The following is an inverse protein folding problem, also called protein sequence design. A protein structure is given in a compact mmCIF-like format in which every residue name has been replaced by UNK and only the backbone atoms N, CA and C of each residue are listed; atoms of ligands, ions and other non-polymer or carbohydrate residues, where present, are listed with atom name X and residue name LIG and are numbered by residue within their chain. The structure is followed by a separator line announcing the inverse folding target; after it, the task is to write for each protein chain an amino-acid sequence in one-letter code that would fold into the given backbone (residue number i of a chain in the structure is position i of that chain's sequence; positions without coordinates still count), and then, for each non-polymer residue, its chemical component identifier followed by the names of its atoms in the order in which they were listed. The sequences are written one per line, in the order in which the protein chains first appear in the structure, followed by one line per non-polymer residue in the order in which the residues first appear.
data_IF_156171346416
#
_entry.id   IF_156171346416
#
_cell.length_a   1.000
_cell.length_b   1.000
_cell.length_c   1.000
_cell.angle_alpha   90.00
_cell.angle_beta   90.00
_cell.angle_gamma   90.00
#
_symmetry.space_group_name_H-M   'P 1'
#
loop_
_entity.id
_entity.type
_entity.pdbx_description
1 polymer ?
#
# COMPACT_ATOMS: atom_id res chain seq x y z
N UNK A 1 13.20 68.31 -65.99
CA UNK A 1 14.14 67.50 -65.21
C UNK A 1 13.41 66.95 -64.29
N UNK A 2 13.51 65.22 -64.83
CA UNK A 2 12.66 64.51 -63.59
C UNK A 2 13.54 63.63 -62.73
N UNK A 3 13.32 63.99 -61.06
CA UNK A 3 13.89 63.38 -60.67
C UNK A 3 13.65 61.91 -60.21
N UNK A 4 14.08 60.74 -60.26
CA UNK A 4 13.54 59.65 -59.87
C UNK A 4 13.67 59.24 -58.75
N UNK A 5 13.64 59.14 -57.49
CA UNK A 5 14.30 58.53 -56.14
C UNK A 5 13.44 57.06 -56.10
N UNK A 6 15.07 56.03 -56.36
CA UNK A 6 14.77 54.58 -55.63
C UNK A 6 14.57 54.27 -54.62
N UNK A 7 13.82 53.56 -54.11
CA UNK A 7 13.37 53.61 -52.79
C UNK A 7 13.69 52.01 -52.74
N UNK A 8 14.47 51.76 -51.72
CA UNK A 8 15.46 50.28 -51.70
C UNK A 8 14.57 50.00 -50.24
N UNK A 9 13.91 48.87 -50.44
CA UNK A 9 13.42 47.86 -49.62
C UNK A 9 14.12 47.05 -49.35
N UNK A 10 14.53 47.04 -47.91
CA UNK A 10 15.88 46.14 -47.15
C UNK A 10 14.59 44.87 -46.33
N UNK A 11 13.96 43.70 -46.96
CA UNK A 11 13.31 42.62 -46.43
C UNK A 11 13.92 42.26 -45.26
N UNK A 12 13.70 42.39 -43.84
CA UNK A 12 14.30 41.65 -42.73
C UNK A 12 13.32 40.16 -42.54
N UNK A 13 14.02 39.50 -42.81
CA UNK A 13 13.24 38.00 -42.44
C UNK A 13 13.16 37.90 -40.76
N UNK A 14 12.31 38.11 -40.40
CA UNK A 14 12.58 37.49 -38.86
C UNK A 14 12.17 36.10 -38.97
N UNK A 15 13.37 34.97 -38.46
CA UNK A 15 13.62 33.40 -38.49
C UNK A 15 12.91 33.26 -37.05
N UNK A 16 11.35 33.04 -36.66
CA UNK A 16 10.97 32.53 -35.52
C UNK A 16 11.36 31.13 -35.25
N UNK A 17 12.01 31.14 -34.69
CA UNK A 17 12.38 29.41 -33.86
C UNK A 17 11.32 29.27 -33.03
N UNK A 18 10.74 28.43 -33.66
CA UNK A 18 9.45 28.03 -32.62
C UNK A 18 10.40 27.04 -31.95
N UNK A 19 10.38 26.85 -30.06
CA UNK A 19 10.73 26.12 -29.79
C UNK A 19 9.56 25.33 -29.01
N UNK A 20 9.57 24.34 -29.65
CA UNK A 20 8.31 23.19 -29.12
C UNK A 20 8.96 23.00 -27.70
N UNK A 21 8.09 23.30 -27.10
CA UNK A 21 8.18 22.80 -25.37
C UNK A 21 7.30 21.40 -25.53
N UNK A 22 8.36 20.06 -25.78
CA UNK A 22 7.60 19.13 -25.79
C UNK A 22 7.13 19.00 -23.97
N UNK A 23 5.61 19.65 -23.98
CA UNK A 23 5.41 19.32 -22.27
C UNK A 23 5.38 17.77 -22.33
N UNK A 24 6.05 16.84 -21.25
CA UNK A 24 5.72 15.50 -21.18
C UNK A 24 4.32 16.11 -20.39
N UNK A 25 3.48 15.35 -21.01
CA UNK A 25 1.80 14.87 -20.19
C UNK A 25 2.68 13.52 -19.61
N UNK A 26 2.91 14.61 -17.75
CA UNK A 26 2.99 13.29 -16.94
C UNK A 26 1.56 12.70 -16.74
N UNK A 27 1.04 11.56 -16.96
CA UNK A 27 -0.26 10.74 -16.71
C UNK A 27 -0.63 11.20 -15.03
N UNK A 28 -1.82 11.21 -15.07
CA UNK A 28 -2.88 11.61 -13.80
C UNK A 28 -1.69 10.32 -13.03
N UNK A 29 -1.59 11.03 -11.53
CA UNK A 29 -0.90 9.94 -10.65
C UNK A 29 -2.26 9.11 -10.14
N UNK A 30 -1.65 8.05 -10.79
CA UNK A 30 -2.70 6.24 -9.92
C UNK A 30 -2.94 6.53 -8.62
N UNK A 31 -3.83 6.60 -8.23
CA UNK A 31 -4.76 5.76 -6.72
C UNK A 31 -4.78 4.32 -6.96
N UNK A 32 -4.41 4.70 -5.51
CA UNK A 32 -4.62 2.79 -5.28
C UNK A 32 -6.03 2.82 -4.71
N UNK A 33 -6.12 1.34 -5.30
CA UNK A 33 -7.80 0.87 -4.85
C UNK A 33 -7.86 -0.77 -4.01
N UNK A 34 -8.58 -0.78 -3.07
CA UNK A 34 -8.75 -2.05 -2.04
C UNK A 34 -10.22 -2.33 -2.87
N UNK A 35 -10.45 -3.73 -2.51
CA UNK A 35 -11.89 -4.46 -2.60
C UNK A 35 -11.78 -5.62 -1.89
N UNK A 36 -12.91 -5.44 -0.99
CA UNK A 36 -13.56 -7.14 -0.56
C UNK A 36 -14.07 -8.11 -0.93
N UNK A 37 -14.48 -9.25 -1.01
CA UNK A 37 -15.93 -9.94 -1.97
C UNK A 37 -15.53 -11.13 -1.29
N UNK A 38 -16.29 -11.10 -0.35
CA UNK A 38 -16.24 -12.87 0.73
C UNK A 38 -14.88 -13.20 0.96
N UNK A 39 -14.33 -14.24 0.46
CA UNK A 39 -12.91 -15.30 0.39
C UNK A 39 -11.97 -14.60 -0.30
N UNK A 40 -12.70 -13.26 -0.87
CA UNK A 40 -11.72 -12.56 -1.43
C UNK A 40 -11.07 -11.14 -1.63
N UNK A 41 -9.84 -10.69 -2.09
CA UNK A 41 -9.62 -9.64 -1.85
C UNK A 41 -8.59 -8.85 -2.93
N UNK A 42 -8.64 -7.73 -3.27
CA UNK A 42 -7.58 -7.27 -3.74
C UNK A 42 -7.65 -5.82 -3.51
N UNK A 43 -6.04 -5.76 -3.58
CA UNK A 43 -5.35 -4.32 -3.81
C UNK A 43 -4.54 -3.88 -5.13
N UNK A 44 -5.07 -2.97 -5.64
CA UNK A 44 -4.14 -2.17 -6.60
C UNK A 44 -3.52 -0.98 -6.28
N UNK A 45 -1.94 -1.24 -5.97
CA UNK A 45 -1.16 0.12 -5.87
C UNK A 45 -0.95 1.31 -6.79
N UNK A 46 -0.59 2.66 -6.44
CA UNK A 46 -0.16 3.89 -7.11
C UNK A 46 1.02 3.31 -8.11
N UNK A 47 1.50 2.15 -8.62
CA UNK A 47 2.14 1.90 -9.77
C UNK A 47 1.52 1.10 -10.62
N UNK A 48 0.44 0.56 -10.34
CA UNK A 48 -1.03 0.50 -11.42
C UNK A 48 -0.86 -0.95 -10.99
N UNK A 49 0.00 -2.23 -9.79
CA UNK A 49 0.30 -3.21 -10.05
C UNK A 49 -0.60 -3.39 -8.65
N UNK A 50 -1.53 -4.91 -9.09
CA UNK A 50 -2.69 -5.72 -8.73
C UNK A 50 -2.30 -6.83 -7.71
N UNK A 51 -2.88 -6.78 -6.29
CA UNK A 51 -2.60 -8.20 -5.88
C UNK A 51 -4.22 -8.59 -5.32
N UNK A 52 -3.87 -9.75 -5.78
CA UNK A 52 -5.69 -10.50 -5.17
C UNK A 52 -4.96 -11.92 -4.93
N UNK A 53 -5.68 -11.90 -3.44
CA UNK A 53 -6.17 -12.96 -2.56
C UNK A 53 -7.03 -14.04 -2.46
N UNK A 54 -7.05 -15.20 -2.51
CA UNK A 54 -8.54 -15.96 -2.22
C UNK A 54 -7.96 -16.75 -0.68
N UNK A 55 -8.83 -17.11 -0.15
CA UNK A 55 -8.48 -17.66 1.53
C UNK A 55 -9.30 -18.88 1.49
N UNK A 56 -9.58 -19.93 2.14
CA UNK A 56 -9.91 -20.76 2.73
C UNK A 56 -11.65 -19.90 3.47
N UNK A 57 -12.29 -20.88 3.78
CA UNK A 57 -13.32 -20.28 4.12
C UNK A 57 -13.28 -20.05 5.63
N UNK A 58 -13.76 -18.64 6.15
CA UNK A 58 -13.34 -18.36 7.84
C UNK A 58 -13.83 -19.21 8.63
N UNK A 59 -13.00 -19.28 9.98
CA UNK A 59 -12.92 -20.62 10.65
C UNK A 59 -12.69 -22.06 10.45
N UNK A 60 -11.84 -21.87 9.22
CA UNK A 60 -11.10 -23.52 8.42
C UNK A 60 -10.00 -23.37 9.35
N UNK A 61 -10.03 -24.86 10.10
CA UNK A 61 -8.60 -25.61 10.83
C UNK A 61 -7.23 -25.67 9.95
N UNK A 62 -7.65 -25.55 8.59
CA UNK A 62 -6.59 -26.08 7.57
C UNK A 62 -6.45 -24.48 7.08
N UNK A 63 -6.20 -23.34 7.24
CA UNK A 63 -6.05 -22.27 6.23
C UNK A 63 -4.91 -22.15 5.37
N UNK A 64 -5.71 -21.85 3.85
CA UNK A 64 -4.60 -21.53 2.89
C UNK A 64 -5.18 -20.44 2.09
N UNK A 65 -4.37 -19.53 1.61
CA UNK A 65 -4.25 -18.40 1.03
C UNK A 65 -3.49 -19.19 -0.50
N UNK A 66 -4.37 -17.90 -1.35
CA UNK A 66 -3.13 -18.07 -2.74
C UNK A 66 -3.21 -16.61 -3.08
N UNK A 67 -1.85 -16.19 -3.60
CA UNK A 67 -1.84 -14.60 -4.34
C UNK A 67 -2.02 -14.51 -5.66
N UNK A 68 -2.34 -13.88 -6.38
CA UNK A 68 -1.95 -13.15 -7.74
C UNK A 68 -1.62 -11.89 -7.69
N UNK A 69 -0.29 -12.11 -8.23
CA UNK A 69 0.30 -10.75 -8.56
C UNK A 69 0.92 -10.22 -9.74
N UNK A 70 -0.02 -8.78 -10.79
CA UNK A 70 0.20 -8.89 -11.94
C UNK A 70 0.12 -7.33 -12.34
N UNK A 71 1.60 -7.09 -12.66
CA UNK A 71 1.73 -5.47 -12.74
C UNK A 71 1.11 -4.48 -14.09
N UNK A 72 0.79 -3.37 -14.00
CA UNK A 72 0.31 -2.41 -15.05
C UNK A 72 1.05 -3.01 -16.01
N UNK A 73 0.40 -2.40 -16.80
CA UNK A 73 1.47 -2.73 -19.01
C UNK A 73 1.43 -3.71 -19.40
N UNK A 74 1.31 -3.66 -21.06
CA UNK A 74 0.79 -4.52 -22.14
C UNK A 74 1.81 -5.88 -21.43
N UNK A 75 1.53 -7.14 -21.98
CA UNK A 75 2.28 -8.30 -21.73
C UNK A 75 2.64 -8.72 -20.04
N UNK A 76 2.31 -8.26 -19.08
CA UNK A 76 2.63 -8.67 -17.90
C UNK A 76 2.28 -9.79 -17.48
N UNK A 77 3.41 -10.93 -16.84
CA UNK A 77 2.68 -12.56 -16.47
C UNK A 77 1.67 -11.98 -15.29
N UNK A 78 1.15 -13.26 -14.90
CA UNK A 78 0.57 -13.18 -13.55
C UNK A 78 1.41 -14.33 -12.67
N UNK A 79 2.07 -13.36 -12.03
CA UNK A 79 2.71 -14.25 -10.62
C UNK A 79 1.75 -15.08 -9.54
N UNK A 80 2.06 -16.39 -9.19
CA UNK A 80 1.01 -16.89 -8.55
C UNK A 80 1.89 -17.52 -7.19
N UNK A 81 1.44 -16.99 -5.99
CA UNK A 81 2.19 -17.52 -4.58
C UNK A 81 0.78 -18.42 -4.13
N UNK A 82 1.16 -19.15 -3.15
CA UNK A 82 0.48 -20.07 -1.75
C UNK A 82 0.90 -20.04 -0.58
N UNK A 83 0.20 -19.77 0.48
CA UNK A 83 0.40 -20.33 1.65
C UNK A 83 -0.39 -20.96 2.92
N UNK A 84 0.06 -22.16 2.75
CA UNK A 84 -0.38 -23.01 3.83
C UNK A 84 -0.16 -23.20 5.18
N UNK A 85 -1.03 -23.03 5.62
CA UNK A 85 -0.86 -22.99 7.37
C UNK A 85 -0.35 -24.69 7.69
N UNK A 86 0.66 -24.52 8.71
CA UNK A 86 0.05 -26.02 9.48
C UNK A 86 1.24 -25.53 10.76
N UNK A 87 0.79 -26.69 11.50
CA UNK A 87 2.07 -26.70 12.93
C UNK A 87 3.31 -27.63 12.84
N UNK A 88 3.44 -28.37 11.42
CA UNK A 88 3.88 -29.03 11.21
C UNK A 88 4.90 -28.93 9.97
N UNK A 89 5.90 -29.41 10.00
CA UNK A 89 6.69 -28.99 8.76
C UNK A 89 6.59 -29.72 7.21
N UNK A 90 6.20 -28.50 6.81
CA UNK A 90 5.59 -28.75 4.90
C UNK A 90 6.49 -28.46 4.05
N UNK A 91 6.81 -29.45 3.57
CA UNK A 91 8.35 -29.29 2.49
C UNK A 91 7.57 -28.87 1.38
N UNK A 92 6.22 -29.29 1.07
CA UNK A 92 5.61 -29.90 -0.81
C UNK A 92 3.92 -30.01 -0.21
N UNK A 93 3.13 -29.34 -0.97
CA UNK A 93 1.90 -29.67 -1.27
C UNK A 93 1.05 -30.22 -2.98
N UNK A 94 0.64 -30.88 -2.84
CA UNK A 94 0.66 -31.31 -4.42
C UNK A 94 -0.85 -30.29 -4.82
N UNK A 95 -1.16 -29.55 -6.17
CA UNK A 95 -2.01 -29.03 -6.37
C UNK A 95 -2.90 -29.78 -6.56
N UNK A 96 -4.50 -29.79 -6.65
CA UNK A 96 -5.55 -30.38 -6.80
C UNK A 96 -6.67 -30.04 -7.24
N UNK A 97 -6.94 -29.62 -9.02
CA UNK A 97 -8.40 -29.32 -9.21
C UNK A 97 -9.09 -30.57 -9.77
N UNK A 98 -10.58 -30.22 -8.88
CA UNK A 98 -11.50 -31.22 -9.20
C UNK A 98 -11.00 -32.96 -8.69
N UNK A 99 -10.07 -32.60 -7.83
CA UNK A 99 -9.55 -34.23 -7.42
C UNK A 99 -8.20 -34.87 -8.20
N UNK A 100 -7.93 -33.91 -9.58
CA UNK A 100 -6.97 -34.04 -10.74
C UNK A 100 -5.58 -33.32 -10.15
N UNK A 101 -4.42 -34.21 -10.24
CA UNK A 101 -3.23 -33.48 -9.77
C UNK A 101 -2.53 -32.61 -10.86
N UNK A 102 -1.87 -31.29 -10.25
CA UNK A 102 -1.48 -30.23 -11.47
C UNK A 102 -0.14 -30.34 -10.82
N UNK A 103 0.85 -31.65 -9.92
CA UNK A 103 2.21 -31.31 -9.61
C UNK A 103 2.16 -30.53 -8.24
N UNK A 104 3.03 -31.06 -8.02
CA UNK A 104 3.87 -30.45 -6.60
C UNK A 104 4.41 -29.64 -6.64
N UNK A 105 3.80 -28.59 -5.37
CA UNK A 105 4.06 -27.05 -5.03
C UNK A 105 5.22 -27.19 -4.16
N UNK A 106 6.57 -26.70 -4.24
CA UNK A 106 7.82 -26.33 -3.59
C UNK A 106 7.25 -25.40 -2.69
N UNK A 107 7.43 -25.49 -0.65
CA UNK A 107 7.23 -24.82 0.08
C UNK A 107 8.05 -25.09 0.99
N UNK A 108 8.28 -23.61 1.45
CA UNK A 108 9.39 -23.44 2.53
C UNK A 108 8.63 -24.26 3.61
N UNK A 109 9.56 -25.08 4.25
CA UNK A 109 9.09 -26.46 5.54
C UNK A 109 8.66 -25.44 6.71
N UNK A 110 9.00 -24.55 6.84
CA UNK A 110 9.27 -23.56 8.14
C UNK A 110 7.21 -22.99 7.93
N UNK A 111 7.55 -22.12 7.23
CA UNK A 111 6.41 -21.40 7.01
C UNK A 111 5.43 -21.46 6.12
N UNK A 112 5.54 -22.46 5.46
CA UNK A 112 4.58 -23.52 4.35
C UNK A 112 3.95 -22.25 3.07
N UNK A 113 4.91 -21.14 3.04
CA UNK A 113 4.80 -20.38 1.77
C UNK A 113 5.66 -21.67 0.53
N UNK A 114 4.81 -21.24 -0.64
CA UNK A 114 5.88 -21.52 -2.11
C UNK A 114 5.33 -20.58 -3.05
N UNK A 115 6.20 -20.80 -4.17
CA UNK A 115 5.47 -20.24 -5.09
C UNK A 115 5.16 -21.54 -6.20
N UNK A 116 4.31 -20.73 -6.63
CA UNK A 116 3.61 -21.79 -7.88
C UNK A 116 3.94 -21.58 -9.38
N UNK A 117 4.29 -22.69 -9.98
CA UNK A 117 4.52 -22.36 -11.56
C UNK A 117 4.07 -21.97 -12.25
N UNK A 118 4.05 -20.72 -13.26
CA UNK A 118 3.31 -20.53 -14.30
C UNK A 118 2.34 -21.14 -14.41
N UNK A 119 2.38 -22.75 -15.24
CA UNK A 119 1.23 -23.47 -15.63
C UNK A 119 0.44 -24.16 -14.17
N UNK A 120 0.86 -24.06 -13.24
CA UNK A 120 0.03 -23.85 -12.22
C UNK A 120 -0.71 -22.80 -11.95
N UNK A 121 -0.22 -21.98 -11.67
CA UNK A 121 -1.11 -20.41 -11.74
C UNK A 121 -2.03 -19.93 -13.00
N UNK A 122 -1.88 -20.67 -13.59
CA UNK A 122 -2.89 -20.70 -14.99
C UNK A 122 -4.21 -21.16 -14.85
N UNK A 123 -3.32 -22.60 -14.13
CA UNK A 123 -4.28 -24.14 -13.94
C UNK A 123 -5.25 -23.11 -12.61
N UNK A 124 -4.88 -22.93 -11.82
CA UNK A 124 -5.34 -22.18 -10.56
C UNK A 124 -6.38 -20.97 -11.05
N UNK A 125 -6.38 -20.20 -11.66
CA UNK A 125 -6.76 -18.89 -12.10
C UNK A 125 -7.88 -19.25 -12.96
N UNK A 126 -7.96 -20.50 -13.74
CA UNK A 126 -8.53 -21.36 -14.29
C UNK A 126 -9.99 -21.98 -13.80
N UNK A 127 -9.41 -22.26 -12.13
CA UNK A 127 -10.46 -23.49 -11.19
C UNK A 127 -11.33 -22.06 -11.00
N UNK A 128 -10.43 -21.41 -10.10
CA UNK A 128 -11.48 -20.43 -9.33
C UNK A 128 -12.55 -19.52 -10.39
N UNK A 129 -12.34 -19.35 -11.70
CA UNK A 129 -13.36 -18.49 -12.49
C UNK A 129 -14.14 -19.31 -12.73
N UNK A 130 -13.92 -20.72 -12.47
CA UNK A 130 -15.19 -22.03 -13.40
C UNK A 130 -16.06 -22.09 -12.26
N UNK A 131 -15.28 -21.66 -10.94
CA UNK A 131 -15.49 -22.37 -9.51
C UNK A 131 -15.48 -24.01 -9.42
N UNK A 132 -14.21 -24.28 -9.85
CA UNK A 132 -13.87 -25.95 -9.43
C UNK A 132 -13.38 -25.97 -7.96
N UNK A 133 -13.43 -27.01 -7.72
CA UNK A 133 -12.60 -27.35 -6.60
C UNK A 133 -10.89 -27.47 -6.52
N UNK A 134 -10.72 -26.27 -5.72
CA UNK A 134 -8.47 -26.33 -5.81
C UNK A 134 -8.45 -26.82 -4.24
N UNK A 135 -7.56 -27.69 -3.83
CA UNK A 135 -6.98 -28.04 -2.73
C UNK A 135 -5.88 -28.69 -3.40
N UNK A 136 -5.16 -28.07 -1.68
CA UNK A 136 -3.42 -28.39 -1.98
C UNK A 136 -3.79 -29.92 -0.62
N UNK A 137 -2.75 -30.77 -0.85
CA UNK A 137 -2.71 -32.35 -0.30
C UNK A 137 -1.23 -32.18 0.20
N UNK A 138 -1.25 -32.27 1.48
CA UNK A 138 0.30 -32.97 1.86
C UNK A 138 0.23 -34.19 2.26
N UNK A 139 0.40 -35.29 2.45
CA UNK A 139 0.46 -37.38 2.70
C UNK A 139 -1.24 -36.87 3.19
N UNK A 140 -1.58 -36.95 4.58
CA UNK A 140 -3.42 -37.24 4.76
C UNK A 140 -3.85 -36.05 5.12
N UNK A 141 -3.44 -34.87 4.88
CA UNK A 141 -3.98 -33.11 5.07
C UNK A 141 -4.56 -32.61 3.88
N UNK A 142 -5.22 -32.06 4.19
CA UNK A 142 -5.76 -31.38 2.58
C UNK A 142 -6.26 -29.57 2.74
N UNK A 143 -5.82 -28.82 2.29
CA UNK A 143 -6.48 -27.38 2.37
C UNK A 143 -7.03 -27.01 1.46
N UNK A 144 -8.38 -26.80 2.12
CA UNK A 144 -9.36 -26.16 0.61
C UNK A 144 -9.07 -24.69 0.21
N UNK A 145 -9.28 -23.99 -0.60
CA UNK A 145 -9.23 -23.07 -1.24
C UNK A 145 -10.81 -22.69 -1.66
N UNK A 146 -11.59 -21.39 -0.78
CA UNK A 146 -12.87 -20.78 -1.68
C UNK A 146 -12.28 -20.15 -2.73
N UNK A 147 -13.58 -20.67 -3.60
CA UNK A 147 -13.92 -19.74 -4.91
C UNK A 147 -15.04 -18.66 -4.45
N UNK A 148 -15.66 -18.29 -3.20
CA UNK A 148 -16.45 -17.04 -3.08
C UNK A 148 -16.11 -15.87 -3.17
N UNK A 149 -16.09 -15.19 -4.02
CA UNK A 149 -16.18 -13.76 -4.36
C UNK A 149 -14.88 -13.72 -5.41
N UNK A 150 -14.38 -14.96 -5.45
CA UNK A 150 -13.46 -14.69 -6.88
C UNK A 150 -13.52 -13.84 -8.25
N UNK A 151 -14.80 -14.02 -9.26
CA UNK A 151 -14.90 -13.50 -10.37
C UNK A 151 -14.93 -12.30 -9.89
N UNK A 152 -15.75 -11.86 -8.97
CA UNK A 152 -16.23 -10.08 -8.42
C UNK A 152 -14.67 -9.63 -8.75
N UNK A 153 -13.68 -10.08 -8.05
CA UNK A 153 -12.35 -9.59 -7.53
C UNK A 153 -11.26 -9.42 -8.38
N UNK A 154 -11.47 -10.38 -9.23
CA UNK A 154 -10.82 -10.45 -10.50
C UNK A 154 -11.36 -9.40 -11.50
N UNK A 155 -12.48 -9.69 -11.52
CA UNK A 155 -13.25 -8.29 -12.45
C UNK A 155 -12.92 -6.90 -11.91
N UNK A 156 -12.81 -6.70 -10.63
CA UNK A 156 -11.86 -5.31 -10.48
C UNK A 156 -11.40 -5.20 -10.48
N UNK A 157 -10.33 -6.15 -10.38
CA UNK A 157 -8.73 -5.43 -10.90
C UNK A 157 -8.31 -5.33 -12.49
N UNK A 158 -9.29 -6.15 -13.32
CA UNK A 158 -9.47 -6.06 -14.90
C UNK A 158 -10.02 -4.16 -15.12
N UNK A 159 -11.14 -4.29 -14.14
CA UNK A 159 -11.90 -2.93 -14.47
C UNK A 159 -10.28 -1.95 -13.77
N UNK A 160 -9.80 -1.86 -13.17
CA UNK A 160 -8.57 -0.85 -12.48
C UNK A 160 -7.41 -0.84 -13.43
N UNK A 161 -6.97 -1.84 -14.04
CA UNK A 161 -5.81 -2.14 -15.06
C UNK A 161 -6.30 -1.91 -16.87
N UNK A 162 -7.84 -1.40 -16.97
CA UNK A 162 -8.58 -1.68 -17.88
C UNK A 162 -8.23 -2.64 -19.30
N UNK A 163 -8.62 -3.79 -18.43
CA UNK A 163 -8.26 -5.02 -19.50
C UNK A 163 -9.56 -5.54 -20.02
N UNK A 164 -10.66 -4.94 -19.64
CA UNK A 164 -11.79 -5.68 -19.34
C UNK A 164 -11.88 -5.84 -21.03
N UNK A 165 -12.62 -6.72 -21.86
CA UNK A 165 -12.41 -7.00 -23.38
C UNK A 165 -10.97 -7.30 -23.93
N UNK A 166 -10.01 -7.03 -23.14
CA UNK A 166 -8.92 -7.81 -24.14
C UNK A 166 -8.57 -9.17 -23.88
N UNK A 167 -7.34 -9.52 -24.55
CA UNK A 167 -7.07 -10.87 -24.61
C UNK A 167 -6.45 -11.17 -23.19
N UNK A 168 -5.69 -10.08 -22.89
CA UNK A 168 -5.19 -9.80 -21.00
C UNK A 168 -6.17 -10.18 -19.72
N UNK A 169 -7.69 -10.03 -19.85
CA UNK A 169 -8.73 -10.19 -19.06
C UNK A 169 -8.53 -10.82 -18.51
N UNK A 170 -8.99 -10.68 -16.99
CA UNK A 170 -9.33 -12.18 -16.13
C UNK A 170 -10.73 -12.82 -16.56
N UNK A 171 -11.69 -11.99 -16.59
CA UNK A 171 -13.14 -12.60 -16.33
C UNK A 171 -13.64 -12.33 -17.71
N UNK A 172 -13.58 -10.83 -18.35
CA UNK A 172 -14.28 -10.24 -20.03
C UNK A 172 -13.37 -10.62 -20.67
N UNK A 173 -12.50 -11.33 -21.07
CA UNK A 173 -11.84 -11.68 -22.03
C UNK A 173 -12.53 -11.39 -23.47
N UNK A 174 -11.41 -10.76 -24.49
CA UNK A 174 -11.98 -10.22 -25.52
C UNK A 174 -10.80 -10.03 -26.64
N UNK A 175 -11.10 -9.46 -27.58
CA UNK A 175 -10.21 -9.71 -28.58
C UNK A 175 -10.17 -7.49 -28.88
N UNK A 176 -10.38 -7.17 -28.03
CA UNK A 176 -10.20 -5.05 -27.66
C UNK A 176 -8.54 -5.00 -28.09
N UNK A 177 -8.40 -4.51 -29.11
CA UNK A 177 -6.72 -3.85 -28.61
C UNK A 177 -6.82 -2.24 -28.58
N UNK A 178 -6.93 -2.08 -27.11
CA UNK A 178 -6.90 -1.30 -26.59
C UNK A 178 -5.84 -0.94 -25.67
N UNK A 179 -5.23 0.28 -24.96
CA UNK A 179 -4.56 0.54 -24.42
C UNK A 179 -4.72 -0.04 -22.88
N UNK A 180 -4.10 -0.48 -22.19
CA UNK A 180 -4.20 -0.71 -21.07
C UNK A 180 -3.73 -0.05 -19.92
N UNK A 181 -3.92 -0.20 -18.70
CA UNK A 181 -3.43 0.87 -17.97
C UNK A 181 -2.12 0.94 -17.96
N UNK A 182 -1.18 1.51 -18.01
CA UNK A 182 0.64 1.65 -18.06
C UNK A 182 0.78 2.00 -16.43
N UNK A 183 2.32 1.26 -16.21
CA UNK A 183 2.57 1.01 -15.47
C UNK A 183 3.33 2.19 -14.79
N UNK A 184 3.41 2.87 -13.49
CA UNK A 184 4.18 3.74 -12.86
C UNK A 184 4.99 3.66 -12.50
N UNK A 185 6.00 4.53 -12.20
CA UNK A 185 7.22 4.54 -11.35
C UNK A 185 6.77 4.41 -9.73
N UNK A 186 7.46 4.10 -8.60
CA UNK A 186 7.54 4.39 -7.67
C UNK A 186 7.68 5.88 -7.42
N UNK A 187 6.53 6.52 -6.80
CA UNK A 187 7.21 7.98 -6.49
C UNK A 187 8.63 8.06 -5.35
N UNK A 188 9.61 9.06 -5.65
CA UNK A 188 10.09 9.43 -5.23
C UNK A 188 9.82 10.88 -3.90
N UNK A 189 10.36 10.04 -2.61
CA UNK A 189 9.84 10.79 -1.79
C UNK A 189 11.52 11.26 -1.09
N UNK A 190 12.28 12.22 -1.29
CA UNK A 190 13.28 12.67 -0.37
C UNK A 190 13.08 12.99 1.23
N UNK A 191 13.42 12.00 2.26
CA UNK A 191 12.74 12.46 3.63
C UNK A 191 14.35 12.59 3.98
N UNK A 192 13.99 14.07 4.70
CA UNK A 192 15.31 15.45 5.65
C UNK A 192 14.76 14.37 7.22
N UNK A 193 15.89 14.27 7.61
CA UNK A 193 15.96 14.03 9.11
C UNK A 193 16.01 14.86 10.08
N UNK A 194 15.86 14.19 11.19
CA UNK A 194 15.42 15.58 12.57
C UNK A 194 16.37 15.20 13.56
N UNK A 195 16.60 16.41 13.66
CA UNK A 195 17.51 16.52 15.39
C UNK A 195 16.78 15.85 16.33
N UNK A 196 16.17 14.88 16.70
CA UNK A 196 15.45 14.50 18.28
C UNK A 196 16.14 14.45 19.10
N UNK A 197 15.44 14.49 19.72
CA UNK A 197 15.65 14.41 21.27
C UNK A 197 16.38 12.98 21.30
N UNK A 198 17.07 12.38 21.70
CA UNK A 198 17.74 11.45 22.18
C UNK A 198 17.50 10.21 23.06
N UNK A 199 16.31 11.14 24.29
CA UNK A 199 15.84 10.43 25.46
C UNK A 199 14.42 10.37 25.84
N UNK A 200 13.51 9.81 25.94
CA UNK A 200 12.68 10.02 26.32
C UNK A 200 12.25 11.14 27.64
N UNK A 201 13.07 11.10 27.90
CA UNK A 201 12.76 12.33 29.31
C UNK A 201 12.76 13.32 28.44
N UNK A 202 13.69 13.87 27.77
CA UNK A 202 13.92 15.30 27.26
C UNK A 202 12.35 15.56 26.36
N UNK A 203 12.31 14.36 25.36
CA UNK A 203 10.99 14.74 24.77
C UNK A 203 9.97 14.52 25.84
N UNK A 204 9.81 14.38 26.77
CA UNK A 204 8.26 14.24 27.95
C UNK A 204 8.59 15.52 28.82
N UNK A 205 9.56 16.04 28.83
CA UNK A 205 10.01 17.53 29.85
C UNK A 205 9.72 18.77 28.51
N UNK A 206 10.25 18.67 27.10
CA UNK A 206 9.63 19.34 26.18
C UNK A 206 7.95 19.47 25.80
N UNK A 207 7.35 18.47 26.02
CA UNK A 207 5.69 18.15 25.66
C UNK A 207 5.06 18.85 26.84
N UNK A 208 5.96 18.41 28.20
CA UNK A 208 5.10 19.77 29.08
C UNK A 208 5.35 21.32 28.69
N UNK A 209 6.12 21.51 27.97
CA UNK A 209 6.37 23.08 27.81
C UNK A 209 5.35 23.50 26.30
N UNK A 210 4.67 22.14 25.85
CA UNK A 210 3.90 22.79 24.89
C UNK A 210 2.40 23.13 25.17
N UNK A 211 1.19 23.59 23.88
CA UNK A 211 0.33 23.78 24.06
C UNK A 211 -0.20 22.68 24.51
N UNK A 212 -1.60 22.86 25.28
CA UNK A 212 -2.30 21.49 25.57
C UNK A 212 -3.29 21.42 24.46
N UNK A 213 -4.17 20.14 24.73
CA UNK A 213 -4.85 19.72 23.61
C UNK A 213 -6.01 21.09 23.42
N UNK A 214 -6.56 21.55 24.29
CA UNK A 214 -7.67 22.85 24.29
C UNK A 214 -6.96 23.82 23.58
N UNK A 215 -6.05 24.02 24.12
CA UNK A 215 -4.58 25.20 23.70
C UNK A 215 -5.06 24.92 21.86
N UNK A 216 -4.82 24.06 21.65
CA UNK A 216 -4.69 23.12 20.30
C UNK A 216 -5.73 23.38 19.55
N UNK A 217 -6.82 23.61 20.26
CA UNK A 217 -8.34 23.80 19.46
C UNK A 217 -8.49 21.97 18.57
N UNK A 218 -7.55 21.17 19.37
CA UNK A 218 -7.74 19.82 18.27
C UNK A 218 -9.68 19.77 18.77
N UNK A 219 -9.83 18.88 17.51
CA UNK A 219 -11.28 18.39 17.45
C UNK A 219 -11.16 16.84 17.74
N UNK A 220 -10.42 16.61 18.68
CA UNK A 220 -9.73 15.38 18.77
C UNK A 220 -10.59 14.54 19.86
N UNK A 221 -11.16 13.49 19.12
CA UNK A 221 -12.35 12.66 19.95
C UNK A 221 -11.96 11.96 20.95
N UNK A 222 -12.22 12.65 22.11
CA UNK A 222 -11.48 11.81 23.22
C UNK A 222 -10.65 11.44 23.80
N UNK A 223 -9.29 12.40 23.07
CA UNK A 223 -8.13 12.51 23.86
C UNK A 223 -7.78 12.94 25.02
N UNK A 224 -7.19 12.36 25.75
CA UNK A 224 -6.62 12.85 27.49
C UNK A 224 -7.14 14.55 27.79
N UNK A 225 -8.09 14.44 28.57
CA UNK A 225 -8.18 16.47 28.57
C UNK A 225 -7.20 16.62 29.97
N UNK A 226 -6.17 17.60 29.19
CA UNK A 226 -5.33 18.01 29.83
C UNK A 226 -4.22 16.96 30.56
N UNK A 227 -3.95 16.04 30.57
CA UNK A 227 -2.78 15.42 31.33
C UNK A 227 -1.72 15.53 30.08
N UNK A 228 -0.71 16.83 30.53
CA UNK A 228 0.49 16.34 29.57
C UNK A 228 1.35 15.67 29.61
N UNK A 229 1.23 14.20 30.71
CA UNK A 229 2.19 13.55 30.59
C UNK A 229 1.83 12.15 29.91
N UNK A 230 1.20 12.62 28.86
CA UNK A 230 0.05 11.97 27.55
C UNK A 230 0.54 12.55 26.41
N UNK A 231 1.83 13.20 26.38
CA UNK A 231 1.74 14.10 25.18
C UNK A 231 3.44 13.79 25.03
N UNK A 232 4.18 13.96 23.90
CA UNK A 232 5.34 13.44 23.42
C UNK A 232 5.23 14.73 22.03
N UNK A 233 6.47 15.53 22.72
CA UNK A 233 7.05 16.11 21.54
C UNK A 233 8.36 16.11 20.60
N UNK A 234 8.39 15.94 19.28
CA UNK A 234 9.66 15.44 18.45
C UNK A 234 10.15 16.42 18.15
N UNK A 235 11.14 17.26 18.17
CA UNK A 235 11.85 18.39 17.15
C UNK A 235 12.47 17.54 15.90
N UNK A 236 11.89 18.29 15.14
CA UNK A 236 12.28 18.11 13.42
C UNK A 236 13.34 18.96 13.39
N UNK A 237 13.23 20.32 13.16
CA UNK A 237 14.14 21.25 12.55
C UNK A 237 13.70 22.39 13.63
N UNK A 238 14.76 23.68 13.61
CA UNK A 238 14.61 25.31 14.20
C UNK A 238 13.08 25.25 14.63
N UNK A 239 12.01 25.08 13.41
CA UNK A 239 10.69 25.81 13.14
C UNK A 239 9.94 25.04 13.50
N UNK A 240 9.97 23.32 13.48
CA UNK A 240 9.17 22.99 13.36
C UNK A 240 9.37 21.43 14.10
N UNK A 241 8.17 21.02 15.12
CA UNK A 241 8.28 19.46 15.60
C UNK A 241 6.93 18.65 15.47
N UNK A 242 7.09 17.97 15.97
CA UNK A 242 5.81 16.38 16.18
C UNK A 242 5.50 16.67 17.00
N UNK A 243 4.29 16.58 17.45
CA UNK A 243 3.68 16.65 18.54
C UNK A 243 2.40 15.37 18.96
N UNK A 244 2.61 14.55 19.56
CA UNK A 244 1.51 13.37 19.63
C UNK A 244 1.31 13.45 20.78
N UNK A 245 -0.15 13.69 20.68
CA UNK A 245 -1.34 13.43 21.96
C UNK A 245 -1.66 12.50 21.83
N UNK A 246 -1.54 11.52 23.00
CA UNK A 246 -2.00 10.04 23.55
C UNK A 246 -3.59 10.09 23.34
N UNK A 247 -4.71 9.16 22.64
CA UNK A 247 -6.49 9.20 22.62
C UNK A 247 -6.75 8.52 22.91
N UNK A 248 -6.38 7.67 23.81
CA UNK A 248 -6.62 5.81 24.15
C UNK A 248 -6.38 4.82 24.01
N UNK A 249 -6.48 3.76 24.39
CA UNK A 249 -6.28 2.33 24.17
C UNK A 249 -7.37 1.95 23.66
N UNK A 250 -7.30 0.74 22.61
CA UNK A 250 -8.27 -0.37 22.03
C UNK A 250 -7.59 -1.28 22.89
N UNK A 251 -8.22 -2.28 22.51
CA UNK A 251 -7.74 -3.83 23.41
C UNK A 251 -6.25 -4.42 22.53
N UNK A 252 -5.52 -4.03 21.71
CA UNK A 252 -4.73 -3.93 20.89
C UNK A 252 -3.66 -3.27 20.65
N UNK A 253 -3.95 -2.08 20.64
CA UNK A 253 -2.89 -0.52 20.61
C UNK A 253 -3.31 0.42 20.90
N UNK A 254 -2.78 1.59 21.12
CA UNK A 254 -2.65 2.99 21.28
C UNK A 254 -3.57 3.68 19.99
N UNK A 255 -4.00 4.76 20.61
CA UNK A 255 -4.24 5.76 19.26
C UNK A 255 -3.92 6.77 19.69
N UNK A 256 -2.75 7.53 19.12
CA UNK A 256 -2.05 9.15 18.85
C UNK A 256 -3.04 10.22 18.01
N UNK A 257 -2.55 11.11 18.58
CA UNK A 257 -3.08 12.29 17.51
C UNK A 257 -1.82 13.17 17.24
N UNK A 258 -1.80 13.25 16.15
CA UNK A 258 -0.31 13.92 15.61
C UNK A 258 -0.48 15.42 15.10
N UNK A 259 0.11 16.17 15.24
CA UNK A 259 0.05 18.03 14.79
C UNK A 259 1.86 17.79 14.66
N UNK A 260 1.64 18.53 13.64
CA UNK A 260 3.14 19.49 13.15
C UNK A 260 3.15 20.95 13.35
N UNK A 261 3.37 21.05 14.83
CA UNK A 261 3.43 22.21 15.51
C UNK A 261 5.41 23.51 15.25
N UNK A 262 4.73 24.11 15.72
CA UNK A 262 6.19 25.44 15.67
C UNK A 262 7.39 24.43 16.11
N UNK A 263 8.18 24.58 16.14
CA UNK A 263 9.70 24.28 16.96
C UNK A 263 9.65 24.08 18.80
N UNK A 264 8.69 24.80 19.07
CA UNK A 264 8.25 25.03 20.48
C UNK A 264 6.72 23.89 21.16
N UNK A 265 6.53 23.58 20.14
CA UNK A 265 5.06 23.02 20.33
C UNK A 265 3.48 23.85 20.91
N UNK A 266 3.74 25.15 20.16
CA UNK A 266 2.96 26.33 20.68
C UNK A 266 1.96 26.66 19.80
N UNK A 267 1.80 26.27 18.76
CA UNK A 267 1.36 26.72 17.63
C UNK A 267 0.99 25.92 16.46
N UNK A 268 0.10 24.98 15.89
CA UNK A 268 -0.79 23.98 15.36
C UNK A 268 -0.16 24.33 13.81
N UNK A 269 0.75 24.24 12.80
CA UNK A 269 0.74 24.16 11.90
C UNK A 269 -0.47 23.38 10.81
N UNK A 270 -0.48 22.48 11.00
CA UNK A 270 -1.08 20.91 10.31
C UNK A 270 -2.16 20.08 11.20
N UNK A 271 -2.89 19.45 11.52
CA UNK A 271 -3.34 18.28 11.88
C UNK A 271 -3.03 16.99 10.91
N UNK A 272 -2.00 16.12 11.43
CA UNK A 272 -1.50 14.58 10.51
C UNK A 272 -2.88 13.82 10.70
N UNK A 273 -2.98 13.89 12.26
CA UNK A 273 -4.50 12.93 12.16
C UNK A 273 -4.41 11.70 13.76
N UNK A 274 -5.62 11.44 13.92
CA UNK A 274 -5.88 10.45 14.72
C UNK A 274 -5.32 8.85 14.23
N UNK A 275 -4.20 8.40 14.32
CA UNK A 275 -3.40 7.03 14.04
C UNK A 275 -2.92 6.37 15.16
N UNK A 276 -3.14 5.19 14.76
CA UNK A 276 -3.07 3.71 15.40
C UNK A 276 -1.39 3.69 15.69
N UNK A 277 -1.34 3.42 17.27
CA UNK A 277 -0.01 3.26 17.55
C UNK A 277 0.31 1.91 18.01
N UNK A 278 1.31 1.10 17.57
CA UNK A 278 1.76 -0.34 17.73
C UNK A 278 2.66 -0.23 18.26
N UNK A 279 4.05 0.84 18.90
CA UNK A 279 4.89 0.90 19.67
C UNK A 279 5.80 1.41 18.54
N UNK A 280 5.55 2.02 17.27
CA UNK A 280 6.98 2.50 16.64
C UNK A 280 7.15 4.09 16.47
N UNK A 281 6.03 4.60 15.93
CA UNK A 281 5.68 6.25 16.31
C UNK A 281 6.54 6.54 15.35
N UNK A 282 7.12 7.51 15.87
CA UNK A 282 8.19 8.91 15.05
C UNK A 282 9.41 8.77 15.48
N UNK A 283 10.30 8.59 14.15
CA UNK A 283 11.18 8.08 14.26
C UNK A 283 12.08 8.89 13.19
N UNK A 284 13.24 9.75 13.21
CA UNK A 284 14.39 10.39 12.26
C UNK A 284 13.34 10.68 11.27
N UNK A 285 12.59 11.25 10.93
CA UNK A 285 11.64 11.99 9.67
C UNK A 285 10.99 10.88 9.30
N UNK A 286 10.61 9.91 10.26
CA UNK A 286 9.59 8.84 9.63
C UNK A 286 8.55 8.66 10.57
N UNK A 287 6.92 8.93 10.47
CA UNK A 287 6.55 8.88 11.14
C UNK A 287 5.08 7.39 10.66
N UNK A 288 5.54 6.36 11.99
CA UNK A 288 4.81 5.51 11.63
C UNK A 288 3.71 5.24 12.73
N UNK A 289 2.75 4.24 11.84
CA UNK A 289 1.26 3.90 12.45
C UNK A 289 0.88 2.81 12.04
N UNK A 290 0.32 2.25 12.86
CA UNK A 290 -0.65 0.74 12.38
C UNK A 290 -1.83 0.68 13.79
N UNK A 291 -2.58 -0.63 12.92
CA UNK A 291 -3.68 -0.83 13.50
C UNK A 291 -3.77 -2.45 13.26
N UNK A 292 -3.82 -3.14 13.99
CA UNK A 292 -4.32 -4.44 14.58
C UNK A 292 -5.58 -4.69 14.36
N UNK A 293 -6.69 -5.86 13.94
CA UNK A 293 -7.72 -5.76 13.55
C UNK A 293 -8.18 -6.47 14.33
N UNK A 294 -7.82 -7.57 14.76
CA UNK A 294 -8.15 -8.50 16.29
C UNK A 294 -6.26 -8.87 16.73
N UNK A 295 -7.03 -9.69 18.22
CA UNK A 295 -5.85 -10.54 18.91
C UNK A 295 -5.05 -11.39 18.38
N UNK A 296 -5.36 -11.82 17.70
CA UNK A 296 -4.66 -12.94 16.89
C UNK A 296 -3.54 -12.21 16.04
N UNK A 297 -3.74 -10.51 15.88
CA UNK A 297 -2.86 -10.17 15.16
C UNK A 297 -2.35 -10.87 13.44
N UNK A 298 -3.46 -11.34 13.01
CA UNK A 298 -3.28 -12.27 11.45
C UNK A 298 -3.95 -11.05 10.56
N UNK A 299 -4.40 -9.84 11.39
CA UNK A 299 -4.81 -8.72 9.87
C UNK A 299 -4.48 -7.01 10.72
N UNK A 300 -3.44 -6.97 9.73
CA UNK A 300 -2.58 -5.40 10.22
C UNK A 300 -2.97 -4.71 9.10
N UNK A 301 -2.57 -3.80 9.49
CA UNK A 301 -2.83 -2.17 8.77
C UNK A 301 -1.95 -1.20 9.30
N UNK A 302 -1.19 -0.37 8.25
CA UNK A 302 0.33 -0.04 8.65
C UNK A 302 0.07 1.12 7.50
N UNK A 303 0.99 2.53 7.93
CA UNK A 303 1.11 3.65 6.87
C UNK A 303 2.48 4.35 7.57
N UNK A 304 3.27 4.73 6.67
CA UNK A 304 4.57 5.43 7.16
C UNK A 304 4.28 6.54 6.16
N UNK A 305 4.64 7.57 7.34
CA UNK A 305 4.98 9.46 6.52
C UNK A 305 6.00 9.83 6.30
N UNK A 306 6.38 10.11 5.49
CA UNK A 306 8.10 10.28 5.06
C UNK A 306 7.93 12.34 5.55
N UNK A 307 8.82 12.58 6.90
CA UNK A 307 8.93 14.23 6.58
C UNK A 307 9.71 14.96 4.90
N UNK A 308 9.22 15.40 4.30
CA UNK A 308 9.70 16.03 3.17
C UNK A 308 10.40 17.34 3.34
N UNK A 309 10.59 17.90 4.45
CA UNK A 309 11.40 19.35 4.71
C UNK A 309 9.93 19.86 4.49
N UNK A 310 8.83 20.14 4.75
CA UNK A 310 8.19 20.80 4.62
C UNK A 310 6.52 20.51 5.21
N UNK A 311 6.39 18.97 4.94
CA UNK A 311 5.19 18.45 5.39
C UNK A 311 5.51 16.70 5.79
N UNK A 312 4.54 15.84 6.40
CA UNK A 312 4.69 14.51 6.21
C UNK A 312 3.53 14.39 5.19
N UNK A 313 4.72 13.30 4.40
CA UNK A 313 3.42 12.79 3.19
C UNK A 313 3.34 11.31 3.19
N UNK A 314 2.25 10.86 3.14
CA UNK A 314 1.77 9.43 3.04
C UNK A 314 3.20 8.70 1.86
N UNK A 315 3.89 7.71 2.74
CA UNK A 315 5.00 7.18 1.72
C UNK A 315 4.61 5.92 1.51
N UNK A 316 3.86 4.76 2.41
CA UNK A 316 3.54 3.67 2.08
C UNK A 316 2.23 3.66 2.90
N UNK A 317 1.40 2.67 2.27
CA UNK A 317 -0.29 2.18 3.10
C UNK A 317 -0.48 0.79 2.53
N UNK A 318 -0.44 -0.16 3.47
CA UNK A 318 -0.53 -1.33 3.28
C UNK A 318 -1.53 -1.91 4.77
N UNK A 319 -1.75 -3.15 4.10
CA UNK A 319 -2.38 -4.00 5.03
C UNK A 319 -1.54 -5.62 4.67
N UNK A 320 -2.22 -6.30 5.78
CA UNK A 320 -2.04 -7.97 5.69
C UNK A 320 -2.87 -8.88 4.83
N UNK A 321 -3.79 -8.48 4.43
CA UNK A 321 -5.17 -9.18 4.36
C UNK A 321 -6.21 -9.46 5.11
N UNK A 322 -7.10 -10.17 4.72
CA UNK A 322 -8.18 -10.27 5.55
C UNK A 322 -7.78 -11.20 7.05
N UNK A 323 -8.58 -11.24 7.93
CA UNK A 323 -7.99 -11.82 9.30
C UNK A 323 -8.62 -13.63 8.77
N UNK A 324 -7.76 -14.29 8.39
CA UNK A 324 -7.73 -15.66 8.15
C UNK A 324 -7.41 -16.45 8.95
N UNK A 325 -6.35 -15.81 10.30
CA UNK A 325 -5.33 -17.17 10.78
C UNK A 325 -4.28 -16.97 10.39
N UNK A 326 -3.71 -16.50 9.69
CA UNK A 326 -2.22 -16.27 9.45
C UNK A 326 -1.53 -15.16 10.41
N UNK A 327 -0.50 -15.70 10.83
CA UNK A 327 0.44 -15.06 11.71
C UNK A 327 0.91 -13.58 11.51
N UNK A 328 0.65 -12.26 11.81
CA UNK A 328 1.24 -11.36 10.98
C UNK A 328 0.74 -11.16 9.60
N UNK A 329 -0.50 -11.59 9.11
CA UNK A 329 -0.90 -11.88 7.90
C UNK A 329 -0.83 -12.95 6.91
N UNK A 330 -0.78 -13.05 5.70
CA UNK A 330 -1.00 -13.61 4.51
C UNK A 330 -0.28 -13.36 3.52
N UNK A 331 -0.45 -12.01 3.12
CA UNK A 331 0.21 -11.46 2.15
C UNK A 331 0.50 -9.65 2.69
N UNK A 332 1.34 -8.81 1.75
CA UNK A 332 1.59 -7.55 2.18
C UNK A 332 0.65 -6.80 0.64
N UNK A 333 -0.07 -6.43 1.12
CA UNK A 333 -0.97 -5.25 0.19
C UNK A 333 -0.77 -4.10 0.03
N UNK A 334 -0.74 -3.40 -0.57
CA UNK A 334 0.12 -1.52 -0.92
C UNK A 334 -1.38 -1.49 -1.90
N UNK A 335 -1.30 0.31 -1.10
CA UNK A 335 -2.35 0.86 -1.53
C UNK A 335 -1.46 1.71 -1.99
N UNK A 336 -1.02 2.48 -1.32
CA UNK A 336 0.23 3.19 -1.36
C UNK A 336 1.71 3.11 -1.69
N UNK A 337 2.70 3.01 -2.45
CA UNK A 337 3.69 2.78 -2.12
C UNK A 337 4.89 3.56 -2.90
N UNK A 338 6.23 4.32 -2.33
CA UNK A 338 7.03 5.30 -2.92
C UNK A 338 8.75 4.73 -2.41
N UNK A 339 9.52 5.03 -3.18
CA UNK A 339 11.15 5.11 -2.89
C UNK A 339 11.17 6.19 -1.74
N UNK A 340 12.00 5.96 -0.71
CA UNK A 340 12.20 7.08 0.31
C UNK A 340 13.49 6.95 0.36
N UNK A 341 14.25 8.35 0.19
CA UNK A 341 15.43 8.36 -0.30
C UNK A 341 15.83 9.69 0.75
N UNK A 342 17.35 9.50 1.27
CA UNK A 342 17.60 10.24 2.59
C UNK A 342 18.07 11.51 1.52
N UNK A 343 18.02 12.94 2.53
CA UNK A 343 18.67 13.83 1.93
C UNK A 343 20.09 13.47 2.03
N UNK A 344 21.04 14.06 1.10
CA UNK A 344 22.29 14.39 1.22
C UNK A 344 23.15 14.61 2.07
#
# INVERSE_FOLDING_TARGET
MKHTVRLSILAAAFAAAAFAAAATLHAAPIQGVGQIEKDWEMQCDNTGTCRIAGYSESGSDKPVSVLFTRAAGENTPIEGDVYLMSEKALPNAELLIDGKAHGQVVLDKNSGYGKLSGSQTQALLTAVKRGQSVTFRHQNETWMLSNEGANVTLLHADTFQQREGTPSAFIHIGNEQKTVLAAQPKPVIIKYGSKGYKNLLAQLLAARNAASPKELQSDTYGCADDEKEDMALYPIDKDNALLSVFCGRGAYQGMDDYFLTDGKGKTVKKHIGLLGNMGEGYQNGLLNAGLKGRGLGDCLSTETYAWNGTEFVLAEEKDTGLCRGFPGGAWDFYRTTSEIRREK
#
